data_IF_109440355034
#
_entry.id   IF_109440355034
#
_cell.length_a   1.000
_cell.length_b   1.000
_cell.length_c   1.000
_cell.angle_alpha   90.00
_cell.angle_beta   90.00
_cell.angle_gamma   90.00
#
_symmetry.space_group_name_H-M   'P 1'
#
loop_
_entity.id
_entity.type
_entity.pdbx_description
1 polymer ?
#
# COMPACT_ATOMS: atom_id res chain seq x y z
N UNK A 1 -1.36 -20.89 -3.68
CA UNK A 1 -2.05 -19.80 -3.10
C UNK A 1 -1.23 -19.10 -2.20
N UNK A 2 -1.15 -18.12 -2.13
CA UNK A 2 -1.78 -16.63 -1.19
C UNK A 2 -3.03 -16.11 -0.82
N UNK A 3 -3.52 -16.05 0.12
CA UNK A 3 -4.68 -15.11 0.12
C UNK A 3 -3.90 -13.88 1.19
N UNK A 4 -4.72 -13.32 1.02
CA UNK A 4 -4.66 -11.36 1.70
C UNK A 4 -2.69 -11.58 1.78
N UNK A 5 -2.63 -10.61 2.74
CA UNK A 5 -0.79 -10.11 2.90
C UNK A 5 0.05 -11.39 3.10
N UNK A 6 0.64 -11.28 2.19
CA UNK A 6 1.42 -12.23 1.71
C UNK A 6 3.38 -12.26 2.49
N UNK A 7 3.71 -11.35 3.36
CA UNK A 7 4.97 -10.43 3.56
C UNK A 7 4.98 -12.48 4.68
N UNK A 8 4.70 -12.35 5.45
CA UNK A 8 4.96 -13.53 6.79
C UNK A 8 4.48 -14.95 5.82
N UNK A 9 3.50 -14.82 5.55
CA UNK A 9 3.12 -16.33 4.17
C UNK A 9 4.37 -17.18 3.33
N UNK A 10 5.19 -16.10 2.66
CA UNK A 10 6.26 -16.51 1.93
C UNK A 10 7.12 -16.82 2.48
N UNK A 11 7.62 -16.23 3.54
CA UNK A 11 8.50 -16.51 4.42
C UNK A 11 8.50 -18.07 5.02
N UNK A 12 7.31 -18.48 5.46
CA UNK A 12 6.98 -19.31 6.08
C UNK A 12 6.75 -20.74 5.02
N UNK A 13 6.62 -20.20 3.96
CA UNK A 13 6.43 -21.23 3.02
C UNK A 13 7.90 -22.11 2.34
N UNK A 14 8.68 -20.77 2.29
CA UNK A 14 9.89 -20.97 1.56
C UNK A 14 10.74 -21.70 2.66
N UNK A 15 10.40 -21.35 3.76
CA UNK A 15 11.00 -22.15 5.21
C UNK A 15 10.27 -23.84 5.15
N UNK A 16 9.43 -23.58 4.88
CA UNK A 16 8.67 -25.07 4.91
C UNK A 16 9.23 -25.53 3.72
N UNK A 17 9.11 -25.33 2.56
CA UNK A 17 9.71 -26.02 1.57
C UNK A 17 11.10 -26.10 1.74
N UNK A 18 11.62 -25.76 2.18
CA UNK A 18 12.90 -25.77 2.29
C UNK A 18 13.70 -27.20 3.16
N UNK A 19 12.78 -27.29 4.44
CA UNK A 19 13.09 -28.25 5.83
C UNK A 19 12.22 -29.79 5.36
N UNK A 20 10.85 -29.40 4.13
CA UNK A 20 10.02 -30.59 4.44
C UNK A 20 9.26 -30.39 5.11
N UNK A 21 8.96 -29.37 5.78
CA UNK A 21 8.46 -29.30 6.49
C UNK A 21 6.51 -29.30 6.12
N UNK A 22 5.41 -29.31 6.89
CA UNK A 22 4.08 -29.79 6.97
C UNK A 22 3.47 -27.98 6.34
N UNK A 23 2.67 -28.16 4.94
CA UNK A 23 2.38 -26.84 4.37
C UNK A 23 1.10 -26.78 5.16
N UNK A 24 0.42 -27.45 5.40
CA UNK A 24 -1.20 -27.91 6.81
C UNK A 24 -0.87 -26.61 7.56
N UNK A 25 -0.01 -26.23 8.04
CA UNK A 25 0.41 -25.62 8.98
C UNK A 25 1.03 -24.28 9.03
N UNK A 26 0.69 -23.79 7.95
CA UNK A 26 0.98 -22.21 7.22
C UNK A 26 -0.21 -21.41 7.17
N UNK A 27 -0.53 -20.56 7.84
CA UNK A 27 -1.72 -20.10 7.58
C UNK A 27 -1.82 -19.19 6.31
N UNK A 28 -3.05 -18.94 5.46
CA UNK A 28 -3.56 -18.16 4.97
C UNK A 28 -2.70 -18.62 3.09
N UNK A 29 -2.58 -19.77 3.03
CA UNK A 29 -2.64 -20.55 1.81
C UNK A 29 -3.16 -21.46 0.97
N UNK A 30 -3.54 -21.56 0.12
CA UNK A 30 -4.29 -23.17 -0.39
C UNK A 30 -3.29 -23.38 -1.44
N UNK A 31 -3.00 -24.92 -1.67
CA UNK A 31 -2.23 -25.53 -2.52
C UNK A 31 -2.99 -27.23 -2.55
N UNK A 32 -2.47 -28.03 -3.42
CA UNK A 32 -3.06 -29.33 -4.39
C UNK A 32 -2.00 -30.14 -3.51
N UNK A 33 -2.58 -31.60 -2.56
CA UNK A 33 -2.15 -31.96 -2.23
C UNK A 33 -1.64 -33.61 -2.86
N UNK A 34 -1.25 -34.70 -2.43
CA UNK A 34 -0.74 -35.63 -3.39
C UNK A 34 -1.73 -36.32 -3.92
N UNK A 35 -3.09 -36.49 -3.38
CA UNK A 35 -4.33 -36.94 -3.46
C UNK A 35 -4.76 -36.53 -5.03
N UNK A 36 -4.70 -35.11 -5.22
CA UNK A 36 -5.21 -34.13 -6.07
C UNK A 36 -6.18 -33.31 -5.61
N UNK A 37 -6.43 -33.14 -4.32
CA UNK A 37 -7.54 -32.50 -3.83
C UNK A 37 -6.78 -31.24 -2.90
N UNK A 38 -7.75 -30.01 -3.36
CA UNK A 38 -7.28 -27.98 -2.79
C UNK A 38 -7.45 -28.51 -1.21
N UNK A 39 -6.54 -28.78 -0.98
CA UNK A 39 -6.45 -28.12 0.86
C UNK A 39 -6.46 -26.53 0.78
N UNK A 40 -7.28 -25.80 1.68
CA UNK A 40 -6.96 -24.43 2.15
C UNK A 40 -6.66 -24.50 3.06
N UNK A 41 -5.68 -23.92 4.06
CA UNK A 41 -5.61 -23.32 5.40
C UNK A 41 -6.56 -22.32 6.01
N UNK A 42 -6.19 -22.21 7.25
CA UNK A 42 -6.85 -21.38 8.33
C UNK A 42 -6.64 -19.69 7.40
N UNK A 43 -7.25 -18.83 7.45
CA UNK A 43 -6.99 -17.73 7.16
C UNK A 43 -6.15 -16.80 7.80
N UNK A 44 -5.26 -16.05 7.46
CA UNK A 44 -4.16 -15.46 8.25
C UNK A 44 -5.07 -14.34 8.74
N UNK A 45 -4.33 -13.47 9.61
CA UNK A 45 -4.71 -11.87 10.24
C UNK A 45 -4.46 -11.34 9.38
N UNK A 46 -4.54 -10.24 9.07
CA UNK A 46 -3.86 -8.78 8.77
C UNK A 46 -2.96 -8.25 9.64
N UNK A 47 -1.27 -8.25 9.24
CA UNK A 47 -0.52 -7.31 9.73
C UNK A 47 -1.39 -6.45 10.57
N UNK A 48 -1.02 -5.73 11.80
CA UNK A 48 -1.81 -4.47 12.13
C UNK A 48 -0.75 -3.41 12.52
N UNK A 49 0.59 -3.70 12.45
CA UNK A 49 1.49 -2.70 12.92
C UNK A 49 2.01 -2.87 11.01
N UNK A 50 1.86 -1.87 10.46
CA UNK A 50 2.54 -2.09 9.09
C UNK A 50 3.72 -1.42 9.09
N UNK A 51 4.43 -0.69 10.03
CA UNK A 51 6.03 -0.27 9.79
C UNK A 51 6.50 -1.63 10.56
N UNK A 52 6.41 -2.77 10.78
CA UNK A 52 7.10 -4.17 10.57
C UNK A 52 7.44 -3.98 9.33
N UNK A 53 7.00 -3.76 8.44
CA UNK A 53 7.23 -4.45 6.91
C UNK A 53 8.21 -3.90 6.85
N UNK A 54 9.26 -4.95 5.78
CA UNK A 54 10.40 -4.05 5.77
C UNK A 54 10.22 -2.90 4.32
N UNK A 55 10.43 -1.71 3.91
CA UNK A 55 10.93 -1.51 2.47
C UNK A 55 11.28 -2.90 1.69
N UNK A 56 10.26 -2.46 0.40
CA UNK A 56 11.40 -3.35 -0.80
C UNK A 56 12.76 -3.06 -0.91
N UNK A 57 13.21 -4.11 -1.41
CA UNK A 57 14.48 -4.39 -1.54
C UNK A 57 14.63 -3.76 -2.86
N UNK A 58 14.71 -2.79 -2.90
CA UNK A 58 14.85 -1.98 -4.43
C UNK A 58 16.24 -2.32 -5.66
N UNK A 59 17.48 -3.11 -4.64
CA UNK A 59 18.59 -3.34 -4.78
C UNK A 59 18.41 -3.97 -5.28
N UNK A 60 17.71 -5.64 -5.45
CA UNK A 60 17.89 -6.84 -6.29
C UNK A 60 16.61 -6.61 -7.25
N UNK A 61 16.25 -5.09 -8.19
CA UNK A 61 15.16 -4.83 -8.48
C UNK A 61 16.24 -3.78 -10.14
N UNK A 62 15.55 -4.18 -11.40
CA UNK A 62 16.46 -3.51 -12.64
C UNK A 62 15.64 -1.81 -12.30
N UNK A 63 15.60 -1.08 -11.75
CA UNK A 63 15.30 0.10 -11.42
C UNK A 63 14.81 0.85 -12.75
N UNK A 64 16.02 0.85 -13.55
CA UNK A 64 16.47 1.47 -14.85
C UNK A 64 15.17 1.33 -15.75
N UNK A 65 14.85 0.09 -15.72
CA UNK A 65 13.89 -0.52 -17.01
C UNK A 65 12.24 -0.13 -16.31
N UNK A 66 11.76 0.30 -15.35
CA UNK A 66 10.73 0.80 -15.37
C UNK A 66 10.51 2.04 -15.36
N UNK A 67 9.06 2.01 -15.62
CA UNK A 67 8.78 4.13 -16.52
C UNK A 67 8.13 4.44 -14.94
N UNK A 68 7.78 3.88 -13.92
CA UNK A 68 7.44 4.65 -12.70
C UNK A 68 7.75 4.21 -11.53
N UNK A 69 8.98 3.93 -11.17
CA UNK A 69 9.45 2.88 -10.06
C UNK A 69 9.04 3.06 -8.57
N UNK A 70 8.94 4.56 -8.24
CA UNK A 70 8.52 5.33 -7.34
C UNK A 70 7.15 5.05 -6.38
N UNK A 71 6.79 3.77 -6.23
CA UNK A 71 5.68 3.16 -5.25
C UNK A 71 5.50 3.11 -4.29
N UNK A 72 4.89 3.82 -3.62
CA UNK A 72 4.79 3.83 -2.04
C UNK A 72 3.61 3.66 -1.59
N UNK A 73 3.04 2.64 -0.77
CA UNK A 73 1.82 2.82 -0.06
C UNK A 73 1.95 3.44 2.06
N UNK A 74 1.20 4.41 1.78
CA UNK A 74 0.65 4.82 3.37
C UNK A 74 -0.01 4.08 4.05
N UNK A 75 -0.78 3.55 4.10
CA UNK A 75 -1.82 2.74 4.07
C UNK A 75 -1.89 1.48 3.67
N UNK A 76 -2.96 0.42 4.34
CA UNK A 76 -3.83 -0.93 3.46
C UNK A 76 -5.13 -0.46 3.97
N UNK A 77 -6.06 -0.65 2.59
CA UNK A 77 -7.09 -0.65 2.77
C UNK A 77 -7.96 0.64 2.31
N UNK A 78 -9.20 0.59 2.65
CA UNK A 78 -10.27 1.95 2.56
C UNK A 78 -11.15 1.87 3.52
N UNK A 79 -11.59 3.00 4.72
CA UNK A 79 -12.45 2.85 5.55
C UNK A 79 -13.61 2.58 5.05
N UNK A 80 -14.23 2.97 3.28
CA UNK A 80 -15.46 2.71 2.82
C UNK A 80 -15.81 1.55 2.37
N UNK A 81 -17.45 1.72 2.42
CA UNK A 81 -18.27 0.35 2.01
C UNK A 81 -18.78 0.78 0.93
N UNK A 82 -18.03 1.36 -0.20
CA UNK A 82 -18.70 1.18 -1.71
C UNK A 82 -19.49 -0.19 -2.17
N UNK A 83 -20.30 -0.19 -2.50
CA UNK A 83 -20.80 -1.76 -3.01
C UNK A 83 -20.39 -2.31 -3.91
N UNK A 84 -19.76 -1.77 -5.07
CA UNK A 84 -19.06 -1.82 -6.08
C UNK A 84 -17.71 -2.13 -6.15
N UNK A 85 -16.78 -1.78 -5.06
CA UNK A 85 -15.29 -1.93 -4.58
C UNK A 85 -15.15 -3.08 -3.89
N UNK A 86 -13.71 -3.38 -3.94
CA UNK A 86 -13.06 -4.93 -3.79
C UNK A 86 -12.60 -4.42 -2.41
N UNK A 87 -11.87 -2.69 -2.34
CA UNK A 87 -10.77 -3.01 -1.73
C UNK A 87 -11.30 -3.22 -0.30
N UNK A 88 -12.09 -3.12 0.58
CA UNK A 88 -12.64 -3.49 1.55
C UNK A 88 -12.64 -5.15 1.94
N UNK A 89 -12.71 -5.60 0.80
CA UNK A 89 -12.65 -6.94 1.28
C UNK A 89 -11.50 -8.04 1.01
N UNK A 90 -10.59 -7.42 0.34
CA UNK A 90 -8.70 -7.64 0.16
C UNK A 90 -8.30 -7.38 1.67
N UNK A 91 -8.44 -6.18 1.86
CA UNK A 91 -7.54 -5.50 3.10
C UNK A 91 -8.62 -6.21 4.29
N UNK A 92 -9.48 -7.38 4.39
CA UNK A 92 -10.22 -7.65 5.52
C UNK A 92 -11.08 -6.81 5.53
N UNK A 93 -11.18 -5.77 5.52
CA UNK A 93 -12.33 -4.36 5.73
C UNK A 93 -11.64 -3.46 6.75
N UNK A 94 -10.62 -3.23 6.64
CA UNK A 94 -9.53 -2.41 8.20
C UNK A 94 -8.72 -1.45 7.31
N UNK A 95 -8.65 -0.58 7.66
CA UNK A 95 -8.01 0.98 7.39
C UNK A 95 -6.73 0.46 8.20
N UNK A 96 -5.62 0.27 7.88
CA UNK A 96 -4.43 0.20 8.78
C UNK A 96 -3.44 1.29 7.79
N UNK A 97 -3.05 2.40 8.61
CA UNK A 97 -2.04 3.11 8.33
C UNK A 97 -0.14 3.25 8.68
N UNK A 98 0.56 3.60 7.81
CA UNK A 98 1.94 3.23 8.24
C UNK A 98 1.95 4.40 9.05
N UNK A 99 3.21 4.58 9.87
CA UNK A 99 3.79 5.81 11.05
C UNK A 99 3.97 6.89 9.70
N UNK A 100 3.70 8.25 9.69
CA UNK A 100 4.26 9.21 9.19
C UNK A 100 5.79 9.05 8.80
N UNK A 101 6.64 8.90 9.55
CA UNK A 101 7.84 8.86 9.82
C UNK A 101 8.74 7.22 9.03
N UNK A 102 7.88 6.86 9.28
CA UNK A 102 8.34 5.51 7.94
C UNK A 102 7.90 5.88 7.13
N UNK A 103 6.44 6.05 6.27
CA UNK A 103 6.18 6.25 5.01
C UNK A 103 7.52 7.52 4.22
N UNK A 104 7.62 8.77 4.89
CA UNK A 104 8.81 9.43 4.47
C UNK A 104 9.98 9.12 4.70
N UNK A 105 10.50 8.37 5.45
CA UNK A 105 11.55 7.19 5.17
C UNK A 105 11.96 6.87 3.94
N UNK A 106 10.70 5.95 3.78
CA UNK A 106 10.87 5.13 2.54
C UNK A 106 10.77 5.93 1.19
N UNK A 107 10.46 6.97 1.17
CA UNK A 107 10.15 7.88 0.16
C UNK A 107 11.30 8.66 -0.11
N UNK A 108 11.91 8.92 1.07
CA UNK A 108 14.10 9.74 1.03
C UNK A 108 14.69 8.25 0.62
N UNK A 109 14.21 7.76 0.88
CA UNK A 109 14.84 6.42 0.39
C UNK A 109 15.16 5.71 -0.95
N UNK A 110 14.08 5.95 -1.87
CA UNK A 110 13.78 6.13 -2.80
C UNK A 110 14.66 7.47 -3.70
N UNK A 111 14.33 8.50 -2.79
CA UNK A 111 14.73 10.11 -3.73
C UNK A 111 16.26 9.86 -3.30
N UNK A 112 16.96 9.97 -2.08
CA UNK A 112 18.04 10.30 -2.17
C UNK A 112 19.32 8.63 -2.35
N UNK A 113 19.06 7.52 -2.31
CA UNK A 113 19.51 6.51 -2.61
C UNK A 113 19.51 5.78 -4.45
N UNK A 114 18.33 5.81 -4.77
CA UNK A 114 17.71 5.71 -6.22
C UNK A 114 17.24 6.55 -7.47
N UNK A 115 17.82 8.16 -6.23
CA UNK A 115 17.68 9.10 -7.44
C UNK A 115 16.22 9.20 -8.01
N UNK A 116 15.33 8.72 -7.43
CA UNK A 116 13.56 8.48 -7.92
C UNK A 116 13.02 9.96 -6.96
N UNK A 117 12.33 10.38 -8.30
CA UNK A 117 11.88 11.63 -8.18
C UNK A 117 10.58 11.74 -7.61
N UNK A 118 9.67 10.92 -8.93
CA UNK A 118 8.45 10.69 -9.14
C UNK A 118 7.98 9.38 -8.60
N UNK A 119 7.03 9.81 -7.46
CA UNK A 119 6.15 8.86 -6.21
C UNK A 119 5.00 8.68 -7.03
N UNK A 120 4.68 7.62 -6.91
CA UNK A 120 3.27 7.25 -6.70
C UNK A 120 2.60 6.81 -5.39
N UNK A 121 1.97 7.31 -4.91
CA UNK A 121 0.78 6.70 -3.42
C UNK A 121 -0.11 6.26 -3.78
N UNK A 122 0.43 4.63 -3.92
CA UNK A 122 -0.78 3.74 -4.62
C UNK A 122 -1.84 3.54 -3.14
N UNK A 123 -2.20 3.97 -2.33
CA UNK A 123 -3.19 3.65 -1.70
C UNK A 123 -4.48 3.65 -2.38
N UNK A 124 -5.31 2.98 -1.80
CA UNK A 124 -6.60 2.97 -2.10
C UNK A 124 -7.74 3.91 -2.17
N UNK A 125 -7.39 5.45 -0.94
CA UNK A 125 -7.74 6.58 -0.79
C UNK A 125 -6.68 7.33 0.27
N UNK A 126 -5.67 7.76 -0.43
CA UNK A 126 -4.46 8.29 0.12
C UNK A 126 -5.41 9.78 1.47
N UNK A 127 -6.09 10.40 0.89
CA UNK A 127 -7.10 11.12 1.68
C UNK A 127 -8.21 10.73 2.68
N UNK A 128 -8.29 9.57 3.10
CA UNK A 128 -8.79 8.79 3.89
C UNK A 128 -8.75 9.36 5.12
N UNK A 129 -7.62 9.96 6.31
CA UNK A 129 -7.07 10.57 6.91
C UNK A 129 -6.91 11.80 6.88
N UNK A 130 -7.40 12.90 6.91
CA UNK A 130 -6.43 13.91 6.72
C UNK A 130 -5.61 14.68 7.33
N UNK A 131 -5.64 14.18 8.68
CA UNK A 131 -4.42 14.51 9.57
C UNK A 131 -3.52 13.62 8.82
N UNK A 132 -3.59 13.10 8.68
CA UNK A 132 -2.33 11.62 8.10
C UNK A 132 -1.70 12.30 7.08
N UNK A 133 -2.66 12.45 6.01
CA UNK A 133 -2.30 12.93 4.50
C UNK A 133 -1.54 14.28 4.70
N UNK A 134 -1.97 15.30 5.91
CA UNK A 134 -0.78 16.62 6.27
C UNK A 134 0.30 16.53 6.62
N UNK A 135 0.28 15.43 7.79
CA UNK A 135 1.40 15.51 8.30
C UNK A 135 2.57 15.09 7.24
N UNK A 136 2.21 13.21 6.33
CA UNK A 136 2.78 13.20 5.27
C UNK A 136 3.68 14.19 4.21
N UNK A 137 2.69 15.51 4.04
CA UNK A 137 3.06 16.50 3.28
C UNK A 137 3.93 17.25 3.71
N UNK A 138 3.85 17.77 5.34
CA UNK A 138 4.64 18.37 6.06
C UNK A 138 6.03 17.56 6.09
N UNK A 139 5.90 16.31 6.41
CA UNK A 139 7.35 15.83 6.51
C UNK A 139 8.41 15.98 5.25
N UNK A 140 7.67 15.58 4.32
CA UNK A 140 8.08 15.79 2.88
C UNK A 140 8.44 16.89 2.96
N UNK A 141 7.80 18.09 3.09
CA UNK A 141 8.48 19.90 3.20
C UNK A 141 9.83 19.88 4.00
N UNK A 142 9.86 19.02 5.45
CA UNK A 142 10.12 19.26 6.11
C UNK A 142 11.84 18.48 5.81
N UNK A 143 12.13 17.77 5.30
CA UNK A 143 12.84 16.77 5.12
C UNK A 143 13.67 17.31 3.77
N UNK A 144 13.23 18.39 2.90
CA UNK A 144 13.42 19.19 1.59
C UNK A 144 13.51 17.93 0.26
N UNK A 145 12.70 17.36 0.01
CA UNK A 145 12.68 16.07 -0.45
C UNK A 145 11.86 17.07 -1.85
N UNK A 146 12.33 17.19 -3.01
CA UNK A 146 12.55 17.54 -4.13
C UNK A 146 11.39 16.41 -5.15
N UNK A 147 10.27 16.10 -4.90
CA UNK A 147 10.03 14.63 -5.64
C UNK A 147 8.52 15.63 -6.11
N UNK A 148 8.18 14.82 -7.03
CA UNK A 148 7.00 14.53 -8.03
C UNK A 148 5.91 13.94 -7.64
N UNK A 149 4.72 14.04 -7.00
CA UNK A 149 3.89 13.15 -6.50
C UNK A 149 2.86 12.81 -6.86
N UNK A 150 1.73 11.83 -7.27
CA UNK A 150 0.79 11.70 -7.66
C UNK A 150 -0.29 10.49 -6.62
N UNK A 151 -1.60 10.57 -6.38
CA UNK A 151 -2.25 10.14 -5.28
C UNK A 151 -2.90 9.54 -6.40
N UNK A 152 -4.04 8.65 -5.26
CA UNK A 152 -5.93 8.49 -5.43
C UNK A 152 -6.73 9.02 -4.37
N UNK A 153 -7.71 9.24 -4.43
CA UNK A 153 -8.54 10.64 -3.66
C UNK A 153 -9.86 10.30 -3.49
N UNK A 154 -10.81 10.40 -2.89
CA UNK A 154 -12.06 10.24 -2.96
C UNK A 154 -12.32 11.85 -3.16
N UNK A 155 -13.35 12.21 -3.98
CA UNK A 155 -13.93 13.61 -4.09
C UNK A 155 -14.33 14.44 -2.66
N UNK A 156 -15.01 14.10 -1.31
CA UNK A 156 -14.94 14.27 -0.61
C UNK A 156 -14.29 14.45 0.61
N UNK A 157 -13.03 13.97 0.33
CA UNK A 157 -12.04 13.83 1.71
C UNK A 157 -11.13 15.21 1.02
N UNK A 158 -10.74 15.54 -0.14
CA UNK A 158 -9.86 16.49 -0.63
C UNK A 158 -10.28 17.93 -0.56
N UNK A 159 -10.53 18.50 0.87
CA UNK A 159 -10.46 19.59 1.35
C UNK A 159 -9.49 20.80 0.95
N UNK A 160 -9.76 22.10 0.72
CA UNK A 160 -9.50 22.90 0.34
C UNK A 160 -7.50 23.35 1.09
N UNK A 161 -7.92 22.53 2.67
CA UNK A 161 -6.34 22.31 3.47
C UNK A 161 -5.55 21.47 2.92
N UNK A 162 -6.43 20.29 2.63
CA UNK A 162 -5.65 18.98 2.07
C UNK A 162 -4.91 19.36 0.82
N UNK A 163 -5.78 19.47 -0.44
CA UNK A 163 -5.25 20.35 -1.23
C UNK A 163 -3.77 21.03 -1.78
N UNK A 164 -3.95 22.08 -0.75
CA UNK A 164 -3.03 23.13 -0.30
C UNK A 164 -1.86 22.86 0.00
N UNK A 165 -2.05 21.49 1.46
CA UNK A 165 -0.89 21.25 1.85
C UNK A 165 -0.32 19.76 0.88
N UNK A 166 -0.97 19.51 -0.17
CA UNK A 166 -0.44 18.20 -1.27
C UNK A 166 0.42 19.08 -1.91
N UNK A 167 -0.12 20.37 -2.60
CA UNK A 167 0.62 20.66 -3.47
C UNK A 167 1.70 21.53 -3.41
N UNK A 168 1.61 21.83 -1.78
CA UNK A 168 2.88 22.15 -1.43
C UNK A 168 4.27 21.25 -1.65
N UNK A 169 3.45 20.46 -1.39
CA UNK A 169 4.58 18.65 -0.92
C UNK A 169 4.86 18.72 -2.25
N UNK A 170 4.83 19.15 -3.24
CA UNK A 170 4.78 18.11 -4.80
C UNK A 170 3.81 17.54 -5.21
N UNK A 171 2.86 17.31 -4.58
CA UNK A 171 1.76 16.76 -5.67
C UNK A 171 1.25 17.26 -6.39
N UNK A 172 1.34 17.05 -7.75
CA UNK A 172 0.98 17.52 -9.11
C UNK A 172 -0.16 17.15 -9.86
N UNK A 173 -0.61 15.42 -9.58
CA UNK A 173 -1.86 14.82 -9.82
C UNK A 173 -2.53 14.03 -9.12
N UNK A 174 -3.80 14.05 -8.85
CA UNK A 174 -4.91 13.26 -7.99
C UNK A 174 -6.07 12.73 -8.52
N UNK A 175 -6.11 11.62 -8.48
CA UNK A 175 -7.11 11.24 -9.61
C UNK A 175 -7.90 10.53 -8.60
N UNK A 176 -9.24 11.12 -8.80
CA UNK A 176 -10.53 10.76 -8.28
C UNK A 176 -11.79 10.43 -8.76
N UNK A 177 -12.16 9.01 -8.45
CA UNK A 177 -13.29 8.25 -8.74
C UNK A 177 -14.17 9.17 -8.66
N UNK A 178 -15.30 9.32 -10.00
CA UNK A 178 -16.47 10.44 -9.75
C UNK A 178 -17.78 9.56 -10.18
N UNK A 179 -17.70 8.35 -10.61
CA UNK A 179 -18.66 7.00 -10.91
C UNK A 179 -19.28 7.27 -11.43
N UNK A 180 -20.00 8.38 -11.53
CA UNK A 180 -21.47 8.99 -11.96
C UNK A 180 -21.55 10.66 -12.50
N UNK A 181 -21.80 10.54 -13.59
CA UNK A 181 -22.33 12.21 -13.91
C UNK A 181 -23.75 12.40 -13.70
N UNK A 182 -24.56 11.44 -13.15
CA UNK A 182 -26.27 11.59 -12.27
C UNK A 182 -25.84 11.85 -11.05
N UNK A 183 -26.89 13.13 -11.44
CA UNK A 183 -27.24 13.77 -9.79
C UNK A 183 -28.14 12.97 -8.83
N UNK A 184 -28.67 11.78 -9.09
CA UNK A 184 -29.61 11.26 -8.53
C UNK A 184 -28.86 9.77 -7.94
N UNK A 185 -27.80 9.32 -8.32
CA UNK A 185 -26.76 8.23 -7.81
C UNK A 185 -25.97 9.05 -6.68
#
# INVERSE_FOLDING_TARGET
VSSFEGEQTIVELLNSIKTGGDLKKIAGIAFVNEEGEVIKTERRLPIQDLDTIDFPAWDLFKIDKYQEPGIVLTGRGCPYKCIFCSAGAIAGGRYRMRSVKNVVDDIEMLYKTYGIKKIFIADDTFTASEKHCIEICREIRNRNLDIAWQAEARANTVTDLVAAEMAKAGCHHVQIGAESGDNEI
#
